data_IF_549918779528
#
_entry.id   IF_549918779528
#
_cell.length_a   1.000
_cell.length_b   1.000
_cell.length_c   1.000
_cell.angle_alpha   90.00
_cell.angle_beta   90.00
_cell.angle_gamma   90.00
#
_symmetry.space_group_name_H-M   'P 1'
#
loop_
_entity.id
_entity.type
_entity.pdbx_description
1 polymer ?
#
# COMPACT_ATOMS: atom_id res chain seq x y z
N UNK A 1 15.83 -26.13 68.02
CA UNK A 1 15.67 -25.06 66.68
C UNK A 1 16.08 -25.85 65.55
N UNK A 2 15.87 -27.21 64.79
CA UNK A 2 14.29 -27.13 64.30
C UNK A 2 14.12 -26.33 63.03
N UNK A 3 14.84 -27.53 61.65
CA UNK A 3 14.07 -27.30 60.62
C UNK A 3 12.96 -26.66 59.78
N UNK A 4 13.35 -26.08 58.47
CA UNK A 4 13.01 -26.70 57.47
C UNK A 4 13.00 -25.27 56.58
N UNK A 5 12.94 -25.63 54.91
CA UNK A 5 12.88 -24.53 54.51
C UNK A 5 11.82 -24.90 53.46
N UNK A 6 11.26 -23.74 52.89
CA UNK A 6 10.27 -23.58 52.06
C UNK A 6 10.30 -23.37 50.24
N UNK A 7 10.91 -24.45 49.62
CA UNK A 7 10.67 -25.01 48.53
C UNK A 7 9.78 -26.39 48.27
N UNK A 8 9.01 -27.00 49.22
CA UNK A 8 8.79 -28.23 49.43
C UNK A 8 6.84 -27.86 48.86
N UNK A 9 6.37 -26.50 49.00
CA UNK A 9 5.13 -26.16 48.22
C UNK A 9 4.80 -26.80 46.88
N UNK A 10 5.36 -26.47 46.09
CA UNK A 10 5.40 -26.69 44.53
C UNK A 10 5.77 -28.22 43.94
N UNK A 11 6.25 -29.03 44.81
CA UNK A 11 6.29 -30.51 44.72
C UNK A 11 4.94 -31.39 45.14
N UNK A 12 4.38 -30.70 46.19
CA UNK A 12 3.31 -31.20 47.34
C UNK A 12 2.20 -31.27 46.61
N UNK A 13 2.11 -30.10 45.26
CA UNK A 13 0.63 -30.71 44.63
C UNK A 13 0.58 -31.09 43.60
N UNK A 14 1.14 -32.23 43.24
CA UNK A 14 1.89 -33.39 42.21
C UNK A 14 1.13 -34.21 42.54
N UNK A 15 0.97 -35.04 43.68
CA UNK A 15 0.40 -35.81 44.27
C UNK A 15 -1.33 -35.95 44.90
N UNK A 16 -2.14 -34.85 44.91
CA UNK A 16 -3.28 -35.22 45.36
C UNK A 16 -3.81 -35.68 44.07
N UNK A 17 -4.90 -36.59 44.60
CA UNK A 17 -6.32 -37.19 43.90
C UNK A 17 -6.98 -36.65 44.05
N UNK A 18 -7.62 -35.37 44.71
CA UNK A 18 -8.29 -34.38 45.06
C UNK A 18 -8.68 -33.96 43.77
N UNK A 19 -10.02 -34.30 43.03
CA UNK A 19 -10.66 -33.22 42.31
C UNK A 19 -10.26 -31.64 42.46
N UNK A 20 -9.58 -31.00 41.62
CA UNK A 20 -9.84 -29.64 41.64
C UNK A 20 -11.44 -29.07 41.71
N UNK A 21 -10.91 -28.13 42.50
CA UNK A 21 -12.51 -27.48 42.66
C UNK A 21 -12.73 -26.97 41.37
N UNK A 22 -14.35 -26.82 40.95
CA UNK A 22 -14.54 -26.62 39.83
C UNK A 22 -13.70 -25.06 39.51
N UNK A 23 -13.32 -24.96 38.84
CA UNK A 23 -13.10 -23.46 38.29
C UNK A 23 -14.13 -22.94 37.55
N UNK A 24 -14.55 -21.93 38.70
CA UNK A 24 -15.88 -21.17 38.25
C UNK A 24 -15.58 -20.54 36.71
N UNK A 25 -16.58 -20.96 36.37
CA UNK A 25 -17.02 -20.36 34.67
C UNK A 25 -16.61 -19.09 34.65
N UNK A 26 -16.12 -18.59 34.36
CA UNK A 26 -14.90 -16.82 34.58
C UNK A 26 -17.30 -16.40 33.68
N UNK A 27 -17.21 -15.02 34.59
CA UNK A 27 -18.42 -14.52 34.35
C UNK A 27 -18.50 -13.85 32.88
N UNK A 28 -19.30 -15.06 31.75
CA UNK A 28 -19.25 -14.68 30.65
C UNK A 28 -19.81 -12.79 30.47
N UNK A 29 -19.10 -11.78 31.04
CA UNK A 29 -19.31 -10.57 30.65
C UNK A 29 -19.79 -10.14 28.80
N UNK A 30 -20.28 -9.66 28.74
CA UNK A 30 -20.75 -9.36 27.11
C UNK A 30 -19.48 -8.80 26.39
N UNK A 31 -18.35 -8.59 26.93
CA UNK A 31 -17.27 -8.05 26.50
C UNK A 31 -16.59 -8.82 26.01
N UNK A 32 -16.82 -10.33 26.48
CA UNK A 32 -15.91 -11.67 26.36
C UNK A 32 -15.70 -11.77 25.15
N UNK A 33 -16.66 -12.18 24.13
CA UNK A 33 -16.63 -12.83 22.77
C UNK A 33 -15.44 -11.80 22.04
N UNK A 34 -15.67 -10.33 22.60
CA UNK A 34 -15.13 -9.09 21.44
C UNK A 34 -13.47 -9.22 21.82
N UNK A 35 -13.61 -9.19 23.52
CA UNK A 35 -11.78 -9.35 23.41
C UNK A 35 -11.22 -10.62 22.79
N UNK A 36 -12.19 -11.87 23.25
CA UNK A 36 -11.51 -12.93 22.37
C UNK A 36 -11.19 -12.70 20.91
N UNK A 37 -12.41 -12.11 19.90
CA UNK A 37 -11.95 -11.70 18.61
C UNK A 37 -10.62 -10.53 18.44
N UNK A 38 -10.85 -9.89 19.45
CA UNK A 38 -9.22 -9.08 19.31
C UNK A 38 -7.92 -9.69 19.34
N UNK A 39 -7.71 -10.57 20.46
CA UNK A 39 -6.80 -11.50 21.13
C UNK A 39 -6.15 -12.25 19.63
N UNK A 40 -7.50 -12.43 19.06
CA UNK A 40 -7.41 -13.81 17.87
C UNK A 40 -6.60 -13.06 16.55
N UNK A 41 -7.19 -12.00 16.35
CA UNK A 41 -6.97 -10.71 15.44
C UNK A 41 -5.80 -10.28 15.56
N UNK A 42 -4.90 -9.91 16.95
CA UNK A 42 -3.54 -9.50 16.87
C UNK A 42 -2.56 -10.36 17.43
N UNK A 43 -2.86 -11.84 17.33
CA UNK A 43 -1.50 -12.95 17.87
C UNK A 43 -1.23 -12.49 15.68
N UNK A 44 -0.08 -13.30 16.13
CA UNK A 44 1.05 -13.64 14.96
C UNK A 44 1.07 -14.60 13.67
N UNK A 45 0.23 -15.52 14.17
CA UNK A 45 -0.66 -17.20 13.42
C UNK A 45 -1.49 -16.19 12.82
N UNK A 46 -1.94 -15.04 13.23
CA UNK A 46 -3.74 -14.91 12.19
C UNK A 46 -3.20 -13.58 11.42
N UNK A 47 -1.60 -13.02 11.13
CA UNK A 47 -1.08 -12.27 10.48
C UNK A 47 -0.60 -12.76 9.54
N UNK A 48 -0.05 -14.41 10.01
CA UNK A 48 0.55 -14.68 8.57
C UNK A 48 -0.75 -15.61 7.85
N UNK A 49 -1.56 -16.33 8.03
CA UNK A 49 -3.15 -16.78 7.64
C UNK A 49 -3.51 -15.55 6.99
N UNK A 50 -3.69 -14.28 7.67
CA UNK A 50 -4.19 -13.55 6.51
C UNK A 50 -3.42 -12.75 5.52
N UNK A 51 -2.09 -13.14 5.77
CA UNK A 51 -0.99 -12.33 4.50
C UNK A 51 -1.81 -13.48 3.62
N UNK A 52 -1.03 -15.02 3.97
CA UNK A 52 -1.93 -15.81 2.85
C UNK A 52 -3.02 -15.98 2.27
N UNK A 53 -4.24 -15.59 2.79
CA UNK A 53 -5.38 -15.30 2.27
C UNK A 53 -5.12 -14.48 1.62
N UNK A 54 -4.61 -13.16 1.96
CA UNK A 54 -4.42 -12.27 0.78
C UNK A 54 -3.82 -12.73 -0.70
N UNK A 55 -2.89 -13.30 -0.57
CA UNK A 55 -2.03 -13.62 -1.64
C UNK A 55 -2.99 -14.75 -2.71
N UNK A 56 -3.60 -15.83 -2.00
CA UNK A 56 -4.76 -16.32 -2.62
C UNK A 56 -5.83 -15.82 -3.33
N UNK A 57 -6.30 -14.40 -2.36
CA UNK A 57 -7.21 -13.62 -3.16
C UNK A 57 -7.18 -12.84 -4.00
N UNK A 58 -5.35 -12.53 -4.62
CA UNK A 58 -4.68 -11.75 -5.17
C UNK A 58 -4.83 -12.48 -6.66
N UNK A 59 -4.92 -13.77 -6.44
CA UNK A 59 -4.87 -14.92 -7.64
C UNK A 59 -5.67 -14.03 -9.01
N UNK A 60 -7.05 -14.41 -8.92
CA UNK A 60 -8.40 -14.22 -9.79
C UNK A 60 -7.52 -12.50 -10.52
N UNK A 61 -7.22 -11.20 -9.40
CA UNK A 61 -7.02 -10.29 -10.37
C UNK A 61 -5.69 -10.29 -11.25
N UNK A 62 -4.72 -11.39 -11.12
CA UNK A 62 -3.74 -11.34 -12.17
C UNK A 62 -3.93 -12.20 -13.55
N UNK A 63 -5.35 -13.06 -13.59
CA UNK A 63 -5.79 -13.75 -14.64
C UNK A 63 -7.02 -13.45 -15.44
N UNK A 64 -8.13 -12.82 -14.50
CA UNK A 64 -9.06 -12.11 -15.50
C UNK A 64 -9.08 -10.76 -15.46
N UNK A 65 -9.42 -9.85 -16.59
CA UNK A 65 -9.41 -8.40 -17.06
C UNK A 65 -10.26 -7.42 -16.04
N UNK A 66 -9.34 -6.52 -14.90
CA UNK A 66 -9.46 -6.05 -14.06
C UNK A 66 -10.24 -4.73 -14.61
N UNK A 67 -11.48 -3.71 -14.59
CA UNK A 67 -12.66 -3.05 -14.83
C UNK A 67 -11.76 -1.67 -14.30
N UNK A 68 -10.84 -1.53 -13.62
CA UNK A 68 -10.04 -0.10 -13.26
C UNK A 68 -8.66 -0.19 -14.25
N UNK A 69 -8.22 -1.03 -14.96
CA UNK A 69 -7.51 -1.38 -16.24
C UNK A 69 -7.93 -0.69 -17.76
N UNK A 70 -9.03 -1.63 -17.75
CA UNK A 70 -9.73 -1.81 -19.56
C UNK A 70 -11.28 -2.20 -19.19
N UNK A 71 -12.18 -1.04 -18.70
CA UNK A 71 -13.64 -1.82 -18.87
C UNK A 71 -14.06 -1.79 -19.78
N UNK A 72 -13.81 -1.84 -20.96
CA UNK A 72 -14.17 -2.05 -22.32
C UNK A 72 -13.69 -3.83 -22.80
N UNK A 73 -12.87 -4.69 -22.04
CA UNK A 73 -12.20 -5.82 -22.15
C UNK A 73 -13.28 -6.39 -21.72
N UNK A 74 -13.46 -5.80 -20.03
CA UNK A 74 -14.73 -6.42 -19.33
C UNK A 74 -15.57 -7.03 -20.09
N UNK A 75 -16.53 -5.65 -20.74
CA UNK A 75 -17.58 -5.66 -21.31
C UNK A 75 -17.68 -7.13 -22.51
N UNK A 76 -16.40 -6.88 -23.11
CA UNK A 76 -16.42 -7.65 -24.06
C UNK A 76 -16.47 -9.44 -23.28
N UNK A 77 -15.60 -9.44 -22.45
CA UNK A 77 -14.93 -11.02 -22.00
C UNK A 77 -16.71 -11.59 -21.35
N UNK A 78 -17.78 -10.61 -21.15
CA UNK A 78 -19.37 -10.76 -20.56
C UNK A 78 -19.99 -11.29 -22.01
N UNK A 79 -19.77 -10.93 -22.49
CA UNK A 79 -20.41 -10.81 -23.60
C UNK A 79 -20.05 -11.77 -24.76
N UNK A 80 -18.70 -12.23 -24.41
CA UNK A 80 -18.32 -13.67 -24.97
C UNK A 80 -18.53 -14.78 -24.24
N UNK A 81 -18.70 -14.54 -23.04
CA UNK A 81 -19.09 -15.41 -22.11
C UNK A 81 -20.26 -15.42 -20.82
N UNK A 82 -21.67 -15.48 -21.87
CA UNK A 82 -22.92 -15.24 -21.29
C UNK A 82 -23.40 -15.95 -19.56
N UNK A 83 -23.05 -16.97 -19.90
CA UNK A 83 -23.19 -18.01 -18.55
C UNK A 83 -22.49 -17.25 -17.57
N UNK A 84 -20.60 -17.66 -17.90
CA UNK A 84 -19.80 -17.52 -16.49
C UNK A 84 -19.70 -16.16 -16.32
N UNK A 85 -19.58 -15.30 -17.67
CA UNK A 85 -18.86 -13.87 -17.34
C UNK A 85 -20.17 -12.90 -16.33
N UNK A 86 -21.60 -13.19 -16.24
CA UNK A 86 -22.10 -12.82 -15.19
C UNK A 86 -22.02 -13.50 -13.94
N UNK A 87 -21.84 -14.08 -13.20
CA UNK A 87 -21.35 -14.97 -12.03
C UNK A 87 -19.96 -14.50 -11.65
N UNK A 88 -18.96 -14.34 -12.25
CA UNK A 88 -17.86 -14.11 -12.05
C UNK A 88 -17.74 -12.02 -11.66
N UNK A 89 -18.31 -11.61 -12.33
CA UNK A 89 -19.24 -9.86 -11.79
C UNK A 89 -19.53 -10.16 -10.65
N UNK A 90 -20.61 -10.70 -10.67
CA UNK A 90 -21.40 -10.50 -9.27
C UNK A 90 -20.41 -10.72 -7.97
N UNK A 91 -19.48 -12.21 -8.21
CA UNK A 91 -18.51 -12.27 -6.98
C UNK A 91 -17.22 -11.08 -7.05
N UNK A 92 -17.29 -10.32 -7.69
CA UNK A 92 -16.73 -9.20 -8.13
C UNK A 92 -14.94 -9.72 -8.69
N UNK A 93 -14.97 -10.50 -9.30
CA UNK A 93 -13.70 -11.08 -9.98
C UNK A 93 -12.99 -10.15 -10.96
N UNK A 94 -14.01 -8.86 -11.45
CA UNK A 94 -13.50 -8.02 -12.44
C UNK A 94 -13.00 -6.82 -11.78
N UNK A 95 -13.64 -6.52 -10.21
CA UNK A 95 -13.16 -5.65 -9.31
C UNK A 95 -12.30 -6.31 -8.09
N UNK A 96 -11.24 -6.91 -8.62
CA UNK A 96 -10.76 -7.91 -7.24
C UNK A 96 -10.43 -7.10 -5.75
N UNK A 97 -9.61 -6.11 -6.31
CA UNK A 97 -8.53 -5.03 -5.74
C UNK A 97 -9.67 -4.23 -4.92
N UNK A 98 -11.09 -4.24 -5.87
CA UNK A 98 -11.77 -3.17 -4.97
C UNK A 98 -13.15 -4.05 -4.29
N UNK A 99 -13.16 -5.15 -4.22
CA UNK A 99 -14.13 -6.26 -3.53
C UNK A 99 -14.34 -6.57 -2.32
N UNK A 100 -15.70 -6.24 -1.41
CA UNK A 100 -15.69 -5.61 -0.25
C UNK A 100 -15.08 -6.68 0.69
N UNK A 101 -14.88 -7.98 0.09
CA UNK A 101 -13.93 -9.26 0.62
C UNK A 101 -12.54 -9.36 0.65
N UNK A 102 -12.21 -8.82 -0.50
CA UNK A 102 -10.86 -8.56 -0.75
C UNK A 102 -9.73 -7.24 0.29
N UNK A 103 -11.14 -6.13 0.82
CA UNK A 103 -11.21 -5.71 1.37
C UNK A 103 -11.11 -5.47 2.84
N UNK A 104 -12.24 -6.73 2.83
CA UNK A 104 -12.42 -6.89 4.60
C UNK A 104 -10.80 -8.12 4.86
N UNK A 105 -10.00 -8.40 3.70
CA UNK A 105 -8.69 -9.36 4.09
C UNK A 105 -8.30 -8.38 4.52
N UNK A 106 -7.71 -7.29 3.71
CA UNK A 106 -6.53 -6.13 4.02
C UNK A 106 -6.81 -5.54 5.12
N UNK A 107 -7.86 -5.02 5.45
CA UNK A 107 -8.32 -4.45 6.66
C UNK A 107 -8.19 -5.20 7.88
N UNK A 108 -8.74 -6.63 7.75
CA UNK A 108 -8.39 -7.46 9.10
C UNK A 108 -6.59 -7.38 9.33
N UNK A 109 -5.71 -7.72 8.25
CA UNK A 109 -4.42 -7.38 7.75
C UNK A 109 -4.32 -6.71 8.61
N UNK A 110 -4.04 -5.50 8.38
CA UNK A 110 -3.89 -4.11 9.10
C UNK A 110 -3.94 -3.90 10.42
N UNK A 111 -5.39 -4.20 10.81
CA UNK A 111 -5.68 -4.41 12.22
C UNK A 111 -4.87 -5.32 12.93
N UNK A 112 -4.39 -6.23 12.91
CA UNK A 112 -3.77 -7.58 12.93
C UNK A 112 -2.16 -6.78 13.27
N UNK A 113 -1.86 -6.20 11.94
CA UNK A 113 -0.43 -5.34 11.95
C UNK A 113 0.15 -4.85 13.03
N UNK A 114 -1.33 -3.72 13.67
CA UNK A 114 -1.24 -2.88 14.11
C UNK A 114 -1.23 -3.43 15.70
N UNK A 115 -2.19 -4.22 15.84
CA UNK A 115 -2.49 -4.88 16.82
C UNK A 115 -1.40 -5.70 17.52
N UNK A 116 -0.52 -6.43 17.34
CA UNK A 116 0.61 -7.08 17.18
C UNK A 116 2.07 -6.46 17.42
N UNK A 117 1.69 -4.93 16.60
CA UNK A 117 3.26 -3.99 16.64
C UNK A 117 2.89 -3.23 18.13
N UNK A 118 1.81 -2.62 18.08
CA UNK A 118 2.05 -1.67 19.32
C UNK A 118 2.78 -2.07 21.03
N UNK A 119 1.49 -3.56 20.98
CA UNK A 119 2.31 -4.12 22.07
C UNK A 119 3.69 -4.43 22.16
N UNK A 120 4.61 -4.65 21.13
CA UNK A 120 5.45 -5.32 21.06
C UNK A 120 6.53 -4.24 21.26
N UNK A 121 6.18 -2.93 20.31
CA UNK A 121 7.39 -1.18 20.83
C UNK A 121 7.30 -1.35 21.96
N UNK A 122 5.76 -1.20 22.42
CA UNK A 122 6.03 -0.96 24.10
C UNK A 122 7.02 -1.85 25.37
N UNK A 123 6.77 -3.55 24.76
CA UNK A 123 8.02 -3.85 25.75
C UNK A 123 9.34 -3.72 25.01
N UNK A 124 9.54 -3.40 23.94
CA UNK A 124 11.07 -3.61 23.32
C UNK A 124 11.17 -2.09 23.86
N UNK A 125 10.62 -0.93 23.42
CA UNK A 125 10.95 0.35 24.31
C UNK A 125 11.07 0.58 25.81
N UNK A 126 10.65 -0.18 26.68
CA UNK A 126 10.74 -0.98 27.93
C UNK A 126 12.10 -1.61 28.45
N UNK A 127 12.36 -2.74 27.72
CA UNK A 127 13.62 -3.55 27.38
C UNK A 127 14.55 -2.36 26.92
N UNK A 128 14.90 -1.81 26.34
CA UNK A 128 15.89 -0.33 26.05
C UNK A 128 16.30 0.17 27.37
N UNK A 129 15.02 0.41 28.10
CA UNK A 129 15.40 1.54 28.97
C UNK A 129 15.49 0.64 30.22
N UNK A 130 14.99 -0.35 30.24
CA UNK A 130 15.73 -1.03 31.46
C UNK A 130 17.40 -1.03 31.78
N UNK A 131 17.61 -1.55 32.89
CA UNK A 131 19.29 -2.17 32.88
C UNK A 131 19.53 -3.31 32.75
N UNK A 132 20.42 -3.86 32.99
CA UNK A 132 21.28 -5.31 32.68
C UNK A 132 20.50 -6.02 33.94
N UNK A 133 19.87 -6.99 33.78
CA UNK A 133 19.27 -8.18 34.96
C UNK A 133 20.71 -8.63 35.85
N UNK A 134 19.84 -8.80 36.95
CA UNK A 134 20.89 -8.99 37.89
C UNK A 134 21.56 -10.24 38.14
N UNK A 135 22.57 -10.23 38.16
CA UNK A 135 23.25 -11.69 38.24
C UNK A 135 23.21 -12.56 39.64
N UNK A 136 22.64 -14.01 38.78
CA UNK A 136 22.12 -15.22 39.49
C UNK A 136 22.92 -15.26 40.67
N UNK A 137 22.13 -15.81 41.64
CA UNK A 137 23.52 -16.58 43.08
C UNK A 137 23.77 -17.49 42.80
N UNK A 138 23.42 -18.31 41.73
CA UNK A 138 24.16 -19.54 41.28
C UNK A 138 24.40 -19.90 39.51
N UNK A 139 25.43 -19.42 39.22
CA UNK A 139 25.88 -19.44 37.91
C UNK A 139 25.77 -20.63 36.61
N UNK A 140 26.31 -21.65 37.73
CA UNK A 140 26.31 -23.19 37.52
C UNK A 140 24.52 -23.64 36.17
N UNK A 141 23.70 -23.13 37.18
CA UNK A 141 22.48 -23.23 36.36
C UNK A 141 21.98 -22.66 34.99
N UNK A 142 23.02 -22.17 34.94
CA UNK A 142 22.95 -21.49 33.56
C UNK A 142 23.44 -22.13 31.92
N UNK A 143 22.62 -22.51 31.04
CA UNK A 143 22.83 -23.27 30.33
C UNK A 143 24.68 -23.86 29.47
N UNK A 144 25.12 -22.22 29.69
CA UNK A 144 26.33 -22.11 29.07
C UNK A 144 27.19 -21.14 30.11
N UNK A 145 28.12 -21.89 31.20
CA UNK A 145 28.38 -20.84 31.98
C UNK A 145 29.97 -22.15 31.84
N UNK A 146 30.96 -20.98 31.90
CA UNK A 146 32.38 -21.28 32.09
C UNK A 146 33.19 -20.73 33.27
N UNK A 147 34.26 -21.72 33.99
CA UNK A 147 35.13 -21.14 35.04
C UNK A 147 36.15 -21.12 34.81
N UNK A 148 37.40 -20.10 35.13
CA UNK A 148 38.30 -20.26 34.75
C UNK A 148 38.86 -19.69 36.31
N UNK A 149 40.34 -19.97 36.65
CA UNK A 149 41.03 -19.47 37.90
C UNK A 149 41.82 -18.80 37.34
N UNK A 150 42.86 -18.03 38.45
CA UNK A 150 43.60 -17.36 38.37
C UNK A 150 44.32 -16.63 39.50
N UNK A 151 46.01 -15.69 39.39
CA UNK A 151 46.21 -15.57 40.58
C UNK A 151 46.06 -13.52 41.04
N UNK A 152 45.54 -13.33 39.89
CA UNK A 152 44.44 -11.70 40.48
C UNK A 152 44.05 -11.61 41.30
N UNK A 153 43.89 -10.36 42.09
CA UNK A 153 42.53 -9.87 42.63
C UNK A 153 41.36 -9.65 42.11
N UNK A 154 40.42 -10.14 42.79
CA UNK A 154 38.87 -10.22 42.24
C UNK A 154 38.42 -9.00 41.63
N UNK A 155 39.11 -7.63 42.59
CA UNK A 155 38.71 -6.35 41.50
C UNK A 155 39.53 -6.29 40.22
N UNK A 156 40.48 -6.37 39.83
CA UNK A 156 41.53 -5.98 38.95
C UNK A 156 40.64 -7.01 37.78
N UNK A 157 39.91 -8.56 37.78
CA UNK A 157 39.31 -9.70 37.18
C UNK A 157 37.92 -8.56 36.72
N UNK A 158 37.29 -8.02 37.89
CA UNK A 158 36.75 -7.15 37.48
C UNK A 158 36.30 -5.65 36.55
N UNK A 159 37.49 -5.37 36.65
CA UNK A 159 37.95 -4.26 36.05
C UNK A 159 38.18 -4.26 34.68
N UNK A 160 39.12 -5.52 34.76
CA UNK A 160 39.62 -5.99 33.42
C UNK A 160 38.26 -6.44 32.56
N UNK A 161 37.29 -7.01 33.34
CA UNK A 161 36.56 -7.92 32.31
C UNK A 161 35.15 -6.64 31.91
N UNK A 162 35.04 -5.51 32.98
CA UNK A 162 34.16 -4.78 32.18
C UNK A 162 34.95 -3.56 31.21
N UNK A 163 36.53 -3.60 31.16
CA UNK A 163 36.89 -2.83 29.81
C UNK A 163 36.78 -3.54 28.56
N UNK A 164 36.76 -4.96 28.91
CA UNK A 164 37.00 -6.06 27.95
C UNK A 164 35.31 -5.45 27.24
N UNK A 165 34.17 -6.20 27.96
CA UNK A 165 33.01 -5.70 27.64
C UNK A 165 32.34 -4.45 26.62
N UNK A 166 32.82 -3.44 27.64
CA UNK A 166 32.35 -1.74 27.00
C UNK A 166 33.49 -1.87 25.58
N UNK A 167 34.89 -2.30 25.41
CA UNK A 167 35.32 -2.58 24.26
C UNK A 167 34.60 -3.15 23.32
N UNK A 168 33.73 -3.99 23.10
CA UNK A 168 32.97 -4.93 22.41
C UNK A 168 31.56 -3.97 22.48
N UNK A 169 30.94 -2.82 22.92
CA UNK A 169 30.35 -2.27 22.96
C UNK A 169 29.06 -2.60 23.76
N UNK A 170 29.43 -3.67 24.98
CA UNK A 170 28.10 -4.03 25.76
C UNK A 170 27.79 -3.17 26.63
N UNK A 171 26.61 -3.21 27.15
CA UNK A 171 25.68 -2.53 28.03
C UNK A 171 25.99 -3.13 29.48
N UNK A 172 26.92 -2.60 30.15
CA UNK A 172 27.75 -3.21 31.40
C UNK A 172 26.74 -2.32 32.61
N UNK A 173 26.87 -3.75 33.54
CA UNK A 173 26.12 -2.65 34.79
C UNK A 173 27.01 -3.85 36.28
N UNK A 174 27.65 -3.51 37.16
CA UNK A 174 28.33 -3.90 38.46
C UNK A 174 27.41 -4.19 39.20
N UNK A 175 26.87 -5.21 39.94
CA UNK A 175 26.54 -5.03 41.24
C UNK A 175 26.84 -5.92 42.32
N UNK A 176 27.40 -5.70 43.43
CA UNK A 176 27.19 -7.47 44.45
C UNK A 176 28.67 -7.96 44.14
N UNK A 177 29.67 -7.31 43.34
CA UNK A 177 31.11 -8.38 42.94
C UNK A 177 30.76 -9.06 41.90
N UNK A 178 29.88 -8.61 41.56
CA UNK A 178 29.55 -9.32 39.51
C UNK A 178 29.22 -8.47 38.74
N UNK A 179 29.13 -9.01 37.28
CA UNK A 179 29.04 -7.84 36.35
C UNK A 179 27.83 -8.87 35.38
N UNK A 180 26.89 -8.00 35.14
CA UNK A 180 25.45 -7.86 33.89
C UNK A 180 26.02 -7.67 33.15
N UNK A 181 26.19 -7.89 31.58
CA UNK A 181 26.52 -7.53 30.16
C UNK A 181 24.96 -7.53 29.65
N UNK A 182 24.78 -6.88 28.47
CA UNK A 182 23.70 -7.14 27.21
C UNK A 182 23.82 -6.26 26.16
N UNK A 183 23.73 -7.10 25.26
CA UNK A 183 23.92 -6.32 23.86
C UNK A 183 22.33 -7.43 22.50
N UNK A 184 22.45 -6.50 21.61
CA UNK A 184 21.75 -7.14 20.72
C UNK A 184 19.97 -6.84 20.14
N UNK A 185 19.54 -5.58 20.80
CA UNK A 185 18.39 -4.43 20.53
C UNK A 185 18.66 -4.36 19.28
N UNK A 186 19.48 -4.39 18.24
CA UNK A 186 19.60 -3.77 17.17
C UNK A 186 18.42 -4.13 15.98
N UNK A 187 18.40 -6.09 15.85
CA UNK A 187 17.67 -6.76 15.06
C UNK A 187 16.14 -6.57 15.59
N UNK A 188 16.32 -6.47 16.85
CA UNK A 188 14.35 -6.02 16.97
C UNK A 188 13.78 -4.50 16.52
N UNK A 189 14.92 -3.71 17.00
CA UNK A 189 14.38 -2.29 16.90
C UNK A 189 14.42 -2.41 15.02
N UNK A 190 15.20 -2.66 14.00
CA UNK A 190 15.40 -2.74 12.48
C UNK A 190 14.04 -3.46 12.11
N UNK A 191 13.62 -4.33 12.81
CA UNK A 191 12.11 -5.26 12.72
C UNK A 191 10.85 -4.28 13.13
N UNK A 192 10.62 -4.01 14.49
CA UNK A 192 9.66 -2.73 14.58
C UNK A 192 9.92 -1.92 13.54
N UNK A 193 11.35 -0.66 13.73
CA UNK A 193 11.17 0.36 12.71
C UNK A 193 10.19 -0.19 11.39
N UNK A 194 10.86 -1.65 10.83
CA UNK A 194 10.27 -1.47 9.21
C UNK A 194 8.71 -1.68 9.06
N UNK A 195 8.56 -2.40 10.18
CA UNK A 195 6.76 -2.46 10.64
C UNK A 195 5.90 -1.25 10.84
N UNK A 196 6.61 -0.08 11.73
CA UNK A 196 6.17 0.55 12.06
C UNK A 196 5.98 1.93 10.45
N UNK A 197 7.07 1.91 9.81
CA UNK A 197 7.54 2.45 8.63
C UNK A 197 6.03 2.54 7.95
N UNK A 198 5.86 1.32 7.57
CA UNK A 198 4.64 0.43 6.71
C UNK A 198 3.71 0.78 7.47
N UNK A 199 3.20 0.87 8.40
CA UNK A 199 1.93 1.53 9.03
C UNK A 199 1.97 2.57 8.64
N UNK A 200 2.39 3.31 8.70
CA UNK A 200 2.46 4.90 8.69
C UNK A 200 2.32 5.00 7.20
N UNK A 201 3.34 4.59 6.50
CA UNK A 201 2.67 4.80 4.84
C UNK A 201 1.54 4.30 4.53
N UNK A 202 0.78 3.17 5.43
CA UNK A 202 -0.29 2.75 4.50
C UNK A 202 -1.68 3.97 5.96
N UNK A 203 -1.40 4.59 6.61
CA UNK A 203 -2.09 5.69 7.17
C UNK A 203 -1.83 6.84 6.27
N UNK A 204 -0.94 7.21 5.68
CA UNK A 204 -0.27 8.37 4.69
C UNK A 204 -1.04 8.43 3.16
N UNK A 205 -1.26 7.15 2.89
CA UNK A 205 -1.95 6.61 1.31
C UNK A 205 -3.31 6.75 1.93
N UNK A 206 -3.89 6.29 2.81
CA UNK A 206 -5.60 5.86 3.14
C UNK A 206 -6.16 7.65 3.43
N UNK A 207 -5.16 8.35 4.47
CA UNK A 207 -5.18 10.03 4.48
C UNK A 207 -5.64 10.73 2.93
N UNK A 208 -4.40 10.45 2.16
CA UNK A 208 -4.57 11.18 1.15
C UNK A 208 -5.96 10.33 0.05
N UNK A 209 -5.75 9.05 -0.16
CA UNK A 209 -7.09 8.79 -0.45
C UNK A 209 -8.68 9.30 -0.13
N UNK A 210 -8.84 9.25 1.27
CA UNK A 210 -9.57 10.00 1.99
C UNK A 210 -9.67 11.74 1.41
N UNK A 211 -8.83 12.09 1.88
CA UNK A 211 -9.08 13.94 1.19
C UNK A 211 -8.83 14.15 -0.24
N UNK A 212 -7.64 13.51 -0.80
CA UNK A 212 -7.39 13.92 -2.04
C UNK A 212 -8.70 13.64 -3.20
N UNK A 213 -8.14 14.28 -4.39
CA UNK A 213 -8.63 14.18 -5.55
C UNK A 213 -7.78 13.31 -6.78
N UNK A 214 -8.28 12.44 -7.80
CA UNK A 214 -7.69 11.77 -8.98
C UNK A 214 -8.53 12.24 -9.97
N UNK A 215 -8.27 12.90 -10.77
CA UNK A 215 -8.99 12.79 -12.56
C UNK A 215 -8.42 12.43 -13.88
N UNK A 216 -9.16 11.84 -14.60
CA UNK A 216 -8.15 11.91 -16.28
C UNK A 216 -8.94 12.27 -16.84
N UNK A 217 -8.62 13.50 -17.85
CA UNK A 217 -9.05 13.80 -18.99
C UNK A 217 -8.06 13.74 -20.30
N UNK A 218 -8.86 13.46 -20.99
CA UNK A 218 -8.41 13.33 -22.72
C UNK A 218 -8.56 14.67 -23.57
N UNK A 219 -7.12 15.31 -23.53
CA UNK A 219 -6.61 16.17 -24.24
C UNK A 219 -6.24 16.16 -26.08
N UNK A 220 -6.94 16.97 -26.73
CA UNK A 220 -6.16 17.01 -28.12
C UNK A 220 -5.31 17.59 -28.61
N UNK A 221 -4.69 17.69 -29.35
CA UNK A 221 -3.33 18.75 -29.26
C UNK A 221 -4.11 19.96 -29.79
N UNK A 222 -3.99 21.24 -29.64
CA UNK A 222 -4.51 22.09 -30.28
C UNK A 222 -5.60 22.69 -29.07
N UNK A 223 -5.64 21.71 -28.50
CA UNK A 223 -6.92 21.81 -27.03
C UNK A 223 -6.35 21.70 -25.56
N UNK A 224 -6.88 22.34 -24.48
CA UNK A 224 -6.56 22.38 -22.85
C UNK A 224 -7.64 22.20 -22.16
N UNK A 225 -7.47 22.20 -20.72
CA UNK A 225 -8.37 21.81 -19.62
C UNK A 225 -8.08 23.09 -18.75
N UNK A 226 -9.51 23.21 -17.84
CA UNK A 226 -8.85 23.95 -16.69
C UNK A 226 -9.19 22.79 -15.05
N UNK A 227 -8.13 22.94 -14.14
CA UNK A 227 -7.85 22.00 -13.32
C UNK A 227 -9.49 22.22 -12.23
N UNK A 228 -10.76 21.88 -12.63
CA UNK A 228 -12.29 22.14 -12.61
C UNK A 228 -12.65 20.66 -12.66
N UNK A 229 -13.40 20.49 -11.53
CA UNK A 229 -14.39 18.73 -11.40
C UNK A 229 -14.59 18.44 -12.34
N UNK A 230 -15.40 19.74 -13.19
CA UNK A 230 -16.40 19.60 -14.65
C UNK A 230 -15.35 18.97 -15.89
N UNK A 231 -13.96 19.49 -15.89
CA UNK A 231 -13.26 19.56 -16.75
C UNK A 231 -12.62 17.79 -17.09
N UNK A 232 -12.77 16.99 -15.95
CA UNK A 232 -12.48 15.23 -16.05
C UNK A 232 -13.25 14.84 -16.67
N UNK A 233 -13.24 13.78 -17.03
CA UNK A 233 -13.84 12.55 -18.33
C UNK A 233 -14.17 11.49 -17.01
N UNK A 234 -13.08 10.75 -16.40
CA UNK A 234 -13.21 9.95 -14.96
C UNK A 234 -12.35 10.69 -14.05
N UNK A 235 -13.48 10.66 -12.68
CA UNK A 235 -13.18 11.52 -11.75
C UNK A 235 -13.43 10.41 -10.18
N UNK A 236 -12.26 9.64 -9.49
CA UNK A 236 -12.16 9.31 -7.91
C UNK A 236 -12.05 10.47 -6.74
N UNK A 237 -12.59 11.59 -6.55
CA UNK A 237 -12.91 12.03 -5.25
C UNK A 237 -12.70 11.50 -4.22
N UNK A 238 -11.95 11.74 -3.01
CA UNK A 238 -12.04 11.39 -1.75
C UNK A 238 -13.17 11.84 -0.87
N UNK A 239 -13.94 11.06 0.24
CA UNK A 239 -14.98 11.55 0.81
C UNK A 239 -15.00 12.76 1.55
N UNK A 240 -13.73 12.53 1.85
CA UNK A 240 -13.75 14.53 2.39
C UNK A 240 -13.14 15.39 1.30
N UNK A 241 -13.37 15.08 -0.04
CA UNK A 241 -13.27 16.34 -0.91
C UNK A 241 -13.49 17.25 -1.11
N UNK A 242 -12.89 18.56 -1.03
CA UNK A 242 -13.34 19.87 -1.26
C UNK A 242 -13.19 20.44 -3.03
N UNK A 243 -14.18 20.47 -3.40
CA UNK A 243 -13.78 20.80 -5.23
C UNK A 243 -12.90 22.58 -5.45
N UNK A 244 -13.34 23.10 -4.16
CA UNK A 244 -12.21 24.57 -4.06
C UNK A 244 -10.96 24.17 -3.28
N UNK A 245 -10.72 23.07 -2.99
CA UNK A 245 -9.32 22.63 -2.79
C UNK A 245 -8.51 22.24 -4.38
N UNK A 246 -9.43 22.04 -5.48
CA UNK A 246 -8.34 22.14 -6.15
C UNK A 246 -7.71 23.47 -6.75
N UNK A 247 -5.97 22.85 -7.09
CA UNK A 247 -5.38 24.37 -7.56
C UNK A 247 -5.58 25.23 -8.66
N UNK A 248 -6.12 26.25 -8.61
CA UNK A 248 -6.27 26.47 -10.36
C UNK A 248 -5.21 26.80 -10.99
N UNK A 249 -5.17 26.11 -12.00
CA UNK A 249 -4.29 25.90 -13.15
C UNK A 249 -5.24 25.49 -14.14
N UNK A 250 -4.87 25.75 -15.53
CA UNK A 250 -5.38 25.71 -16.84
C UNK A 250 -3.84 24.92 -17.65
N UNK A 251 -3.89 24.06 -18.46
CA UNK A 251 -3.09 23.53 -19.14
C UNK A 251 -3.54 23.19 -20.73
N UNK A 252 -2.80 23.43 -21.52
CA UNK A 252 -3.01 23.55 -22.77
C UNK A 252 -1.67 22.78 -23.92
N UNK A 253 -2.12 21.28 -24.22
CA UNK A 253 -1.52 20.44 -25.49
C UNK A 253 -0.90 21.43 -26.18
N UNK A 254 0.02 21.93 -26.30
CA UNK A 254 0.63 22.38 -27.97
C UNK A 254 0.74 21.01 -28.72
N UNK A 255 1.48 19.71 -28.73
CA UNK A 255 1.76 19.01 -29.58
C UNK A 255 2.46 18.07 -28.40
N UNK A 256 1.96 16.58 -29.01
CA UNK A 256 2.23 14.85 -28.54
C UNK A 256 3.18 14.58 -29.49
N UNK A 257 4.32 14.04 -29.60
CA UNK A 257 5.25 12.89 -29.66
C UNK A 257 5.96 11.96 -29.18
N UNK A 258 5.64 10.64 -29.81
CA UNK A 258 6.30 9.47 -29.57
C UNK A 258 7.01 8.85 -30.40
N UNK A 259 8.33 8.70 -29.65
CA UNK A 259 9.61 7.76 -30.49
C UNK A 259 9.29 6.03 -30.22
N UNK A 260 10.08 5.93 -31.01
CA UNK A 260 9.75 4.24 -30.93
C UNK A 260 11.26 3.16 -31.21
N UNK A 261 11.87 2.50 -30.58
CA UNK A 261 12.86 2.02 -31.44
C UNK A 261 12.49 1.01 -32.96
N UNK A 262 13.41 0.29 -32.98
CA UNK A 262 13.67 -0.67 -34.13
C UNK A 262 12.90 -1.74 -34.29
N UNK A 263 12.51 -2.25 -32.54
CA UNK A 263 11.66 -3.18 -31.92
C UNK A 263 10.47 -2.92 -31.60
N UNK A 264 9.97 -1.57 -32.31
CA UNK A 264 8.47 -0.93 -32.32
C UNK A 264 8.04 -0.65 -30.42
N UNK A 265 9.03 -0.83 -29.70
CA UNK A 265 8.69 -0.57 -28.35
C UNK A 265 9.09 1.04 -28.55
N UNK A 266 8.18 1.72 -27.53
CA UNK A 266 8.17 3.37 -27.36
C UNK A 266 9.34 3.80 -26.80
N UNK A 267 10.37 4.70 -27.00
CA UNK A 267 11.72 5.00 -26.26
C UNK A 267 11.30 6.50 -25.06
N UNK A 268 10.27 7.61 -25.86
CA UNK A 268 10.22 8.33 -25.84
C UNK A 268 8.67 8.75 -25.92
N UNK A 269 7.97 9.61 -24.76
CA UNK A 269 6.18 9.95 -24.89
C UNK A 269 6.54 11.90 -23.87
N UNK A 270 6.42 12.50 -25.00
CA UNK A 270 6.63 13.85 -25.22
C UNK A 270 5.41 14.68 -25.25
N UNK A 271 4.80 15.27 -23.99
CA UNK A 271 3.37 16.34 -24.45
C UNK A 271 3.91 17.46 -23.51
N UNK A 272 4.68 18.29 -24.67
CA UNK A 272 4.69 19.72 -24.76
C UNK A 272 3.77 20.58 -24.50
N UNK A 273 3.62 21.17 -23.26
CA UNK A 273 2.52 22.52 -22.79
C UNK A 273 2.55 23.68 -22.66
N UNK A 274 1.73 24.31 -22.63
CA UNK A 274 1.82 25.14 -21.90
C UNK A 274 0.79 25.61 -20.83
N UNK A 275 1.35 26.27 -19.31
CA UNK A 275 0.37 26.28 -18.48
C UNK A 275 0.69 27.46 -17.70
N UNK A 276 -0.86 27.94 -16.83
CA UNK A 276 -1.55 29.08 -16.69
C UNK A 276 -2.11 28.79 -15.42
N UNK A 277 -1.31 29.85 -14.32
CA UNK A 277 -2.68 30.36 -13.12
C UNK A 277 -3.58 31.50 -13.86
N UNK A 278 -4.82 31.54 -13.46
CA UNK A 278 -5.36 32.41 -12.95
C UNK A 278 -4.78 34.02 -13.32
N UNK A 279 -4.76 34.46 -14.09
CA UNK A 279 -3.96 36.26 -14.09
C UNK A 279 -2.57 35.79 -14.25
N UNK A 280 -1.92 34.59 -14.45
CA UNK A 280 -0.52 34.39 -14.52
C UNK A 280 -0.63 34.35 -15.89
N UNK A 281 1.50 34.48 -16.29
CA UNK A 281 1.87 34.36 -17.34
C UNK A 281 1.53 32.72 -18.02
N UNK A 282 1.83 32.70 -18.85
CA UNK A 282 1.47 31.77 -19.98
C UNK A 282 3.20 30.88 -20.00
N UNK A 283 3.32 29.36 -19.44
CA UNK A 283 4.99 28.96 -19.50
C UNK A 283 4.68 27.19 -20.05
N UNK A 284 5.71 27.38 -20.86
CA UNK A 284 5.99 26.15 -21.38
C UNK A 284 6.67 25.13 -20.19
N UNK A 285 6.36 23.96 -20.86
CA UNK A 285 6.67 22.60 -20.13
C UNK A 285 6.64 21.50 -20.92
N UNK A 286 7.42 20.19 -20.49
CA UNK A 286 7.57 19.29 -21.15
C UNK A 286 7.13 18.28 -20.32
N UNK A 287 5.91 17.78 -20.54
CA UNK A 287 5.10 16.19 -19.53
C UNK A 287 6.13 15.25 -19.91
N UNK A 288 6.42 14.79 -19.70
CA UNK A 288 7.42 13.03 -19.76
C UNK A 288 6.69 12.11 -18.62
N UNK A 289 7.03 10.65 -19.18
CA UNK A 289 7.11 9.85 -18.02
C UNK A 289 7.86 9.82 -17.03
N UNK A 290 7.55 9.77 -15.95
CA UNK A 290 8.57 9.69 -14.78
C UNK A 290 8.69 11.48 -14.26
N UNK A 291 8.61 12.23 -15.51
CA UNK A 291 8.34 13.84 -14.97
C UNK A 291 7.02 14.83 -15.14
N UNK A 292 6.18 14.74 -14.39
CA UNK A 292 5.09 15.31 -14.48
C UNK A 292 5.25 16.61 -14.36
N UNK A 293 4.13 17.52 -14.48
CA UNK A 293 4.07 19.03 -14.12
C UNK A 293 3.61 19.11 -12.83
N UNK A 294 4.62 19.91 -11.83
CA UNK A 294 4.19 20.24 -10.66
C UNK A 294 3.61 21.45 -10.49
N UNK A 295 2.54 21.79 -9.53
CA UNK A 295 2.06 23.11 -9.65
C UNK A 295 0.85 23.07 -8.42
N UNK A 296 1.52 24.29 -7.48
CA UNK A 296 0.88 24.36 -6.49
C UNK A 296 0.33 22.78 -5.24
N UNK A 297 1.01 21.41 -5.97
CA UNK A 297 0.65 20.64 -4.62
C UNK A 297 -0.30 19.52 -6.24
N UNK A 298 -0.99 20.10 -6.99
CA UNK A 298 -1.10 19.44 -8.17
C UNK A 298 -0.18 18.99 -9.37
N UNK A 299 -0.30 17.44 -9.53
CA UNK A 299 0.46 16.80 -10.58
C UNK A 299 -0.58 16.35 -11.75
N UNK A 300 0.31 16.59 -13.20
CA UNK A 300 -0.32 16.51 -14.12
C UNK A 300 0.48 15.44 -14.52
N UNK A 301 -0.01 14.19 -15.12
CA UNK A 301 1.10 13.33 -15.36
C UNK A 301 0.26 12.84 -16.86
N UNK A 302 1.03 12.38 -17.85
CA UNK A 302 1.32 12.10 -19.05
C UNK A 302 0.90 10.52 -18.69
N UNK A 303 -0.51 10.04 -18.92
CA UNK A 303 -0.98 8.87 -18.43
C UNK A 303 -1.54 7.95 -19.63
N UNK A 304 -1.10 8.28 -21.00
CA UNK A 304 -1.76 7.36 -22.23
C UNK A 304 -1.76 8.09 -22.84
N UNK A 305 -1.86 7.24 -24.49
CA UNK A 305 -1.91 8.56 -25.51
C UNK A 305 -2.58 7.39 -26.62
N UNK A 306 -3.09 8.06 -27.99
CA UNK A 306 -3.85 7.25 -29.03
C UNK A 306 -4.00 8.19 -30.04
N UNK A 307 -4.77 7.93 -31.11
CA UNK A 307 -4.64 8.37 -32.39
C UNK A 307 -5.73 9.58 -32.35
N UNK A 308 -6.00 10.82 -32.63
CA UNK A 308 -6.46 11.38 -33.09
C UNK A 308 -6.78 12.29 -34.64
N UNK A 309 -7.37 11.15 -35.25
CA UNK A 309 -7.14 11.88 -36.78
C UNK A 309 -7.87 13.38 -36.98
N UNK A 310 -7.76 14.02 -37.86
CA UNK A 310 -8.20 15.28 -37.96
C UNK A 310 -9.48 14.80 -39.06
N UNK A 311 -10.63 14.78 -39.11
CA UNK A 311 -11.38 14.60 -40.14
C UNK A 311 -12.35 14.98 -40.26
N UNK A 312 -12.15 16.16 -41.88
CA UNK A 312 -13.22 16.82 -42.71
C UNK A 312 -14.42 15.91 -43.43
N UNK A 313 -15.30 16.13 -43.25
CA UNK A 313 -16.40 15.25 -43.69
C UNK A 313 -17.16 16.80 -44.72
N UNK A 314 -17.41 16.43 -45.98
CA UNK A 314 -18.42 17.23 -46.96
C UNK A 314 -19.42 16.22 -46.98
N UNK A 315 -20.55 17.22 -47.11
CA UNK A 315 -22.12 16.50 -46.85
C UNK A 315 -22.61 16.39 -48.85
N UNK A 316 -23.41 15.49 -49.20
CA UNK A 316 -23.96 15.46 -50.71
C UNK A 316 -24.26 17.01 -51.22
N UNK A 317 -24.31 17.94 -50.43
CA UNK A 317 -24.61 19.47 -50.84
C UNK A 317 -23.51 20.20 -51.19
N UNK A 318 -21.69 19.72 -50.58
CA UNK A 318 -21.09 19.95 -51.05
C UNK A 318 -20.50 21.17 -49.33
N UNK A 319 -21.45 20.87 -48.87
CA UNK A 319 -21.01 21.64 -47.39
C UNK A 319 -20.18 20.83 -46.01
N UNK A 320 -19.56 21.28 -45.60
CA UNK A 320 -18.87 20.83 -44.49
C UNK A 320 -19.12 20.50 -43.47
N UNK A 321 -19.98 19.12 -42.88
CA UNK A 321 -20.68 18.90 -41.98
C UNK A 321 -19.84 18.30 -40.55
N UNK A 322 -18.32 18.40 -40.61
CA UNK A 322 -17.49 17.98 -39.66
C UNK A 322 -16.23 18.68 -39.87
N UNK A 323 -15.89 19.03 -38.93
CA UNK A 323 -14.02 19.51 -39.30
C UNK A 323 -13.63 19.25 -37.69
N UNK A 324 -12.86 18.26 -37.48
CA UNK A 324 -12.13 18.37 -35.88
C UNK A 324 -11.65 17.02 -36.13
N UNK A 325 -10.49 16.97 -35.00
CA UNK A 325 -9.84 16.00 -34.47
C UNK A 325 -10.90 14.69 -33.94
N UNK A 326 -10.94 13.69 -34.46
CA UNK A 326 -11.71 12.26 -33.47
C UNK A 326 -10.96 11.56 -32.71
N UNK A 327 -10.80 11.90 -31.47
CA UNK A 327 -9.94 10.70 -30.43
C UNK A 327 -10.21 9.06 -30.27
N UNK A 328 -9.40 8.30 -30.70
CA UNK A 328 -9.70 7.04 -31.21
C UNK A 328 -9.14 5.85 -29.80
N UNK A 329 -10.10 5.36 -29.25
CA UNK A 329 -9.24 4.72 -27.50
C UNK A 329 -8.60 3.87 -27.73
N UNK A 330 -7.31 3.21 -27.83
CA UNK A 330 -6.69 2.33 -27.69
C UNK A 330 -7.21 0.96 -27.30
N UNK A 331 -7.07 0.09 -28.02
CA UNK A 331 -7.54 -1.40 -27.22
C UNK A 331 -6.40 -2.37 -26.85
N UNK A 332 -5.51 -2.04 -27.33
CA UNK A 332 -4.18 -2.84 -27.09
C UNK A 332 -3.08 -2.01 -27.08
N UNK A 333 -1.50 -2.98 -26.50
CA UNK A 333 -0.54 -2.04 -26.21
C UNK A 333 0.31 -1.34 -27.77
N UNK A 334 -0.41 -2.32 -28.38
CA UNK A 334 -0.13 -1.80 -29.90
C UNK A 334 -0.77 -0.70 -30.17
N UNK A 335 -1.51 0.20 -29.75
CA UNK A 335 -2.37 1.17 -29.63
C UNK A 335 -3.35 0.72 -31.12
N UNK A 336 -3.46 -0.31 -31.41
CA UNK A 336 -4.74 -1.00 -31.89
C UNK A 336 -6.20 0.04 -31.46
N UNK A 337 -6.37 0.72 -32.38
CA UNK A 337 -7.57 1.88 -31.93
C UNK A 337 -8.69 2.13 -32.61
N UNK A 338 -9.85 1.65 -32.25
CA UNK A 338 -11.42 1.71 -32.75
C UNK A 338 -11.71 3.31 -33.04
N UNK A 339 -12.52 3.52 -34.10
CA UNK A 339 -12.54 5.22 -34.26
C UNK A 339 -14.24 4.88 -34.95
N UNK A 340 -14.75 5.89 -34.18
CA UNK A 340 -16.00 6.28 -34.24
C UNK A 340 -16.85 7.35 -34.84
N UNK A 341 -16.55 7.95 -36.32
CA UNK A 341 -16.86 9.52 -36.35
C UNK A 341 -18.68 9.32 -36.60
N UNK A 342 -19.25 9.97 -35.67
CA UNK A 342 -20.62 10.42 -35.96
C UNK A 342 -20.79 11.87 -36.69
N UNK A 343 -21.38 12.30 -37.95
CA UNK A 343 -21.58 13.39 -38.25
C UNK A 343 -23.23 13.28 -38.00
N UNK A 344 -24.05 14.36 -37.62
CA UNK A 344 -25.04 14.45 -37.44
C UNK A 344 -25.77 15.09 -38.22
N UNK A 345 -24.85 15.77 -38.47
CA UNK A 345 -25.05 17.14 -39.08
C UNK A 345 -24.99 17.05 -40.72
N UNK A 346 -25.22 15.93 -41.24
CA UNK A 346 -24.84 15.63 -42.86
C UNK A 346 -26.31 15.74 -43.19
N UNK A 347 -26.23 16.38 -44.14
CA UNK A 347 -27.22 16.23 -45.72
C UNK A 347 -27.56 15.56 -46.71
N UNK A 348 -28.41 14.92 -47.51
CA UNK A 348 -29.65 14.69 -46.80
C UNK A 348 -29.54 13.55 -45.72
N UNK A 349 -28.72 12.89 -45.28
CA UNK A 349 -28.91 12.18 -43.84
C UNK A 349 -27.46 12.14 -43.65
N UNK A 350 -28.16 11.65 -42.34
CA UNK A 350 -26.58 11.13 -40.93
C UNK A 350 -25.96 10.43 -41.49
N UNK A 351 -24.48 10.69 -41.40
CA UNK A 351 -23.26 10.13 -41.69
C UNK A 351 -22.68 9.34 -40.57
N UNK A 352 -22.77 8.12 -40.33
CA UNK A 352 -21.40 7.22 -39.14
C UNK A 352 -20.20 6.58 -40.10
N UNK A 353 -18.78 6.98 -39.27
CA UNK A 353 -18.21 6.35 -39.80
C UNK A 353 -17.55 5.54 -38.97
N UNK A 354 -17.36 4.03 -39.20
CA UNK A 354 -16.14 3.13 -38.28
C UNK A 354 -15.24 3.09 -39.01
N UNK A 355 -14.08 2.82 -38.08
CA UNK A 355 -12.51 2.69 -38.71
C UNK A 355 -11.78 2.07 -37.53
N UNK A 356 -10.66 1.84 -38.17
CA UNK A 356 -9.08 1.05 -37.16
C UNK A 356 -7.93 1.53 -37.59
N UNK A 357 -7.49 2.09 -36.70
CA UNK A 357 -5.89 2.88 -36.56
C UNK A 357 -4.96 1.86 -35.79
N UNK A 358 -3.99 1.75 -36.51
CA UNK A 358 -2.76 0.41 -36.37
C UNK A 358 -1.59 1.19 -36.25
#
# INVERSE_FOLDING_TARGET
MTTAPVQSVEDATRLTTQPLAPVQPARVTLLGPLRHAWRQLTSMRTALLLLFLLALASVPGGFLPQRQLNPLRVTTYIQQHSVVGPVLDRLSMFDVFTSVWFSAVYLLLFVSLIGCLLPRTRLHARALRATPPKVPATLTRLPVHERWETDADAEAVLEAARAALKGSRWRVVRRDGALSAEKGYLRETGNLLFHISLVLLLVGIAVGAFSGFKGTVLVKEGQGFSNTVLSYDDKKPGRRFDPASLVPLSVHLDAFSATYGPDGKALTFDARVHWNRPGGPSLPYDVRVNHPLHVGGAKVYLIGHGYAPHVLVKDATGQVALDQAVPCLPQDPKFLSNCVVKVPDAQPQQLGFKGVFT
#
